data_IF_799028558143
#
_entry.id   IF_799028558143
#
_cell.length_a   1.000
_cell.length_b   1.000
_cell.length_c   1.000
_cell.angle_alpha   90.00
_cell.angle_beta   90.00
_cell.angle_gamma   90.00
#
_symmetry.space_group_name_H-M   'P 1'
#
loop_
_entity.id
_entity.type
_entity.pdbx_description
1 polymer ?
#
# COMPACT_ATOMS: atom_id res chain seq x y z
N UNK A 1 -24.73 11.24 -9.06
CA UNK A 1 -25.02 9.58 -9.06
C UNK A 1 -24.86 10.26 -7.48
N UNK A 2 -25.65 10.12 -6.82
CA UNK A 2 -25.69 10.61 -5.69
C UNK A 2 -24.70 9.77 -4.43
N UNK A 3 -23.70 10.12 -3.85
CA UNK A 3 -23.09 9.44 -2.88
C UNK A 3 -24.03 9.77 -1.67
N UNK A 4 -25.45 9.00 -0.99
CA UNK A 4 -25.86 8.64 -0.11
C UNK A 4 -25.63 8.55 0.77
N UNK A 5 -25.27 9.97 1.73
CA UNK A 5 -24.82 9.88 3.71
C UNK A 5 -25.53 8.36 3.98
N UNK A 6 -25.20 7.67 4.83
CA UNK A 6 -25.55 6.88 5.61
C UNK A 6 -26.43 7.59 6.87
N UNK A 7 -28.04 7.47 6.24
CA UNK A 7 -28.95 8.27 7.68
C UNK A 7 -28.72 6.82 8.46
N UNK A 8 -28.05 6.35 9.71
CA UNK A 8 -28.28 5.99 10.55
C UNK A 8 -29.28 6.66 11.38
N UNK A 9 -30.67 6.41 11.49
CA UNK A 9 -31.48 6.78 11.69
C UNK A 9 -31.63 5.67 13.55
N UNK A 10 -31.25 6.44 14.43
CA UNK A 10 -31.87 6.13 15.51
C UNK A 10 -33.31 6.54 15.85
N UNK A 11 -34.16 5.80 16.24
CA UNK A 11 -35.38 6.30 16.50
C UNK A 11 -35.76 6.07 17.62
N UNK A 12 -35.70 7.04 18.95
CA UNK A 12 -35.98 7.18 20.20
C UNK A 12 -34.90 6.25 21.05
N UNK A 13 -34.07 6.95 20.99
CA UNK A 13 -33.04 7.46 22.39
C UNK A 13 -33.05 8.74 22.49
N UNK A 14 -33.57 9.20 23.59
CA UNK A 14 -33.23 10.51 24.72
C UNK A 14 -31.67 10.70 24.65
N UNK A 15 -30.91 10.69 23.67
CA UNK A 15 -29.96 12.00 24.56
C UNK A 15 -28.44 11.26 24.93
N UNK A 16 -27.55 11.06 24.92
CA UNK A 16 -26.60 11.71 25.92
C UNK A 16 -25.41 11.02 25.34
N UNK A 17 -23.91 12.01 25.57
CA UNK A 17 -22.96 11.94 24.56
C UNK A 17 -21.91 10.85 25.26
N UNK A 18 -21.49 10.21 24.38
CA UNK A 18 -20.81 8.91 24.79
C UNK A 18 -19.10 9.16 24.31
N UNK A 19 -18.20 8.77 25.39
CA UNK A 19 -17.02 8.79 25.25
C UNK A 19 -16.42 7.32 24.43
N UNK A 20 -16.85 7.01 23.58
CA UNK A 20 -16.08 5.93 22.77
C UNK A 20 -14.86 6.67 22.24
N UNK A 21 -13.44 5.94 23.46
CA UNK A 21 -12.37 6.11 22.54
C UNK A 21 -11.74 5.32 21.24
N UNK A 22 -12.66 5.51 20.36
CA UNK A 22 -12.10 4.97 18.84
C UNK A 22 -11.11 5.42 18.03
N UNK A 23 -10.33 4.85 17.56
CA UNK A 23 -9.20 4.75 16.96
C UNK A 23 -9.74 5.74 15.33
N UNK A 24 -8.72 6.53 15.30
CA UNK A 24 -8.74 7.69 14.56
C UNK A 24 -9.82 7.28 13.15
N UNK A 25 -9.06 5.90 12.64
CA UNK A 25 -9.52 5.17 11.35
C UNK A 25 -10.90 5.37 11.26
N UNK A 26 -11.31 4.76 12.60
CA UNK A 26 -13.06 4.22 12.90
C UNK A 26 -13.77 5.94 13.06
N UNK A 27 -12.87 6.69 13.81
CA UNK A 27 -13.97 8.05 13.62
C UNK A 27 -14.35 8.78 12.85
N UNK A 28 -13.48 8.63 11.79
CA UNK A 28 -13.65 9.50 10.19
C UNK A 28 -14.56 8.84 9.46
N UNK A 29 -15.28 7.56 10.05
CA UNK A 29 -16.11 6.96 9.09
C UNK A 29 -17.60 6.69 9.95
N UNK A 30 -17.33 7.47 11.02
CA UNK A 30 -18.33 7.62 12.04
C UNK A 30 -19.49 9.59 12.26
N UNK A 31 -20.50 8.71 11.84
CA UNK A 31 -21.76 10.13 12.34
C UNK A 31 -21.99 10.26 13.17
N UNK A 32 -21.98 10.76 14.16
CA UNK A 32 -22.70 10.20 16.26
C UNK A 32 -23.66 11.38 15.99
N UNK A 33 -24.89 11.25 16.16
CA UNK A 33 -25.72 12.18 17.13
C UNK A 33 -26.65 12.23 18.29
N UNK A 34 -25.92 12.97 18.88
CA UNK A 34 -26.34 12.76 20.24
C UNK A 34 -27.20 14.36 20.61
N UNK A 35 -28.04 14.25 20.99
CA UNK A 35 -28.81 14.64 22.58
C UNK A 35 -28.18 14.36 23.44
N UNK A 36 -28.06 15.70 24.61
CA UNK A 36 -27.62 15.80 26.05
C UNK A 36 -28.71 16.25 27.03
N UNK A 37 -28.73 15.85 28.23
CA UNK A 37 -29.27 16.71 29.54
C UNK A 37 -28.18 16.87 30.56
N UNK A 38 -27.30 17.90 30.48
CA UNK A 38 -26.81 17.28 31.35
C UNK A 38 -27.01 18.59 32.41
N UNK A 39 -26.79 18.19 33.67
CA UNK A 39 -26.90 18.87 35.27
C UNK A 39 -25.47 20.41 35.40
N UNK A 40 -26.46 21.19 35.36
CA UNK A 40 -25.51 22.32 35.78
C UNK A 40 -24.31 22.60 34.57
N UNK A 41 -24.66 22.60 33.37
CA UNK A 41 -24.22 22.23 32.29
C UNK A 41 -22.56 23.36 32.53
N UNK A 42 -21.59 23.07 31.71
CA UNK A 42 -20.66 24.40 31.86
C UNK A 42 -19.87 24.43 30.19
N UNK A 43 -19.51 25.80 29.98
CA UNK A 43 -19.57 26.02 28.39
C UNK A 43 -18.31 26.99 28.39
N UNK A 44 -17.20 26.48 27.76
CA UNK A 44 -16.31 27.92 27.06
C UNK A 44 -16.62 29.08 26.92
N UNK A 45 -17.64 29.65 26.35
CA UNK A 45 -18.07 30.55 26.05
C UNK A 45 -20.03 30.85 26.01
N UNK A 46 -20.36 32.25 25.65
CA UNK A 46 -21.56 31.83 25.54
C UNK A 46 -22.41 31.73 24.90
N UNK A 47 -22.36 31.39 23.50
CA UNK A 47 -22.27 30.78 22.46
C UNK A 47 -22.66 29.38 22.73
N UNK A 48 -21.99 28.71 23.75
CA UNK A 48 -22.16 26.83 24.31
C UNK A 48 -21.97 26.23 23.14
N UNK A 49 -21.09 26.54 22.22
CA UNK A 49 -20.42 25.50 20.91
C UNK A 49 -20.08 24.25 21.53
N UNK A 50 -18.88 24.33 22.68
CA UNK A 50 -18.02 23.49 23.37
C UNK A 50 -18.48 23.51 24.96
N UNK A 51 -19.05 22.12 25.38
CA UNK A 51 -19.61 21.48 26.66
C UNK A 51 -17.85 21.41 27.22
N UNK A 52 -17.76 22.02 28.29
CA UNK A 52 -16.29 22.14 29.05
C UNK A 52 -16.43 21.30 30.49
N UNK A 53 -17.94 20.37 30.64
CA UNK A 53 -18.43 20.00 31.50
C UNK A 53 -17.51 18.47 32.22
N UNK A 54 -16.98 18.36 33.23
CA UNK A 54 -16.35 16.84 33.70
C UNK A 54 -17.44 15.82 33.63
N UNK A 55 -17.15 14.42 32.94
CA UNK A 55 -17.71 13.49 32.85
C UNK A 55 -18.60 12.79 34.14
N UNK A 56 -17.78 13.24 35.32
CA UNK A 56 -18.53 13.60 36.73
C UNK A 56 -19.26 14.10 37.02
N UNK A 57 -19.74 15.10 36.04
CA UNK A 57 -20.56 16.07 36.55
C UNK A 57 -21.68 16.35 35.96
N UNK A 58 -21.97 15.40 35.29
CA UNK A 58 -22.95 15.04 34.12
C UNK A 58 -24.14 14.99 34.68
N UNK A 59 -24.28 14.08 36.19
CA UNK A 59 -25.29 13.87 36.46
C UNK A 59 -25.79 12.24 36.61
N UNK A 60 -25.39 11.75 35.14
CA UNK A 60 -25.78 10.81 34.45
C UNK A 60 -24.59 10.20 33.58
N UNK A 61 -24.95 8.79 33.66
CA UNK A 61 -23.61 7.58 32.84
C UNK A 61 -24.48 7.24 31.65
N UNK A 62 -23.69 7.63 30.01
CA UNK A 62 -23.84 6.95 28.88
C UNK A 62 -23.01 5.28 28.83
N UNK A 63 -24.23 4.12 28.97
CA UNK A 63 -23.17 3.36 28.42
C UNK A 63 -23.95 2.36 27.50
N UNK A 64 -23.44 2.01 26.41
CA UNK A 64 -23.35 1.61 24.79
C UNK A 64 -23.64 0.31 25.28
N UNK A 65 -24.98 -0.16 24.79
CA UNK A 65 -24.71 -1.92 24.87
C UNK A 65 -24.29 -2.93 24.12
N UNK A 66 -24.05 -3.77 24.35
CA UNK A 66 -23.15 -5.05 23.05
C UNK A 66 -23.89 -5.05 22.24
N UNK A 67 -25.81 -5.02 22.31
CA UNK A 67 -26.22 -5.27 21.09
C UNK A 67 -26.22 -3.92 20.13
N UNK A 68 -26.38 -3.06 20.49
CA UNK A 68 -25.78 -1.48 19.72
C UNK A 68 -24.93 -1.75 18.57
N UNK A 69 -23.48 -2.12 19.62
CA UNK A 69 -22.66 -2.58 18.50
C UNK A 69 -22.57 -3.34 17.29
N UNK A 70 -23.05 -4.58 18.30
CA UNK A 70 -23.70 -5.76 17.39
C UNK A 70 -24.52 -4.91 15.73
N UNK A 71 -25.77 -4.21 16.48
CA UNK A 71 -26.23 -3.41 15.21
C UNK A 71 -25.60 -2.33 13.89
N UNK A 72 -24.54 -2.02 14.55
CA UNK A 72 -23.91 -0.95 14.24
C UNK A 72 -22.43 -1.95 13.25
N UNK A 73 -21.95 -2.80 13.32
CA UNK A 73 -21.13 -3.99 12.88
C UNK A 73 -21.90 -4.69 11.63
N UNK A 74 -23.56 -4.64 12.31
CA UNK A 74 -23.97 -6.12 10.94
C UNK A 74 -24.67 -4.86 9.55
N UNK A 75 -25.19 -3.71 10.39
CA UNK A 75 -25.87 -2.81 9.16
C UNK A 75 -24.61 -1.98 8.27
N UNK A 76 -23.46 -2.04 8.81
CA UNK A 76 -22.58 -1.30 8.24
C UNK A 76 -21.74 -1.39 7.74
N UNK A 77 -20.91 -1.40 6.83
CA UNK A 77 -19.39 -1.89 6.26
C UNK A 77 -17.98 -1.39 6.53
N UNK A 78 -18.43 -1.05 7.85
CA UNK A 78 -17.08 -0.21 8.43
C UNK A 78 -16.06 -1.13 8.56
N UNK A 79 -15.89 -2.15 8.89
CA UNK A 79 -14.87 -3.19 9.16
C UNK A 79 -14.15 -3.45 7.94
N UNK A 80 -14.71 -3.54 7.08
CA UNK A 80 -14.41 -4.21 5.80
C UNK A 80 -14.22 -2.70 4.80
N UNK A 81 -14.34 -2.16 5.43
CA UNK A 81 -13.89 -0.95 4.82
C UNK A 81 -12.36 -0.09 5.23
N UNK A 82 -12.51 -0.55 6.76
CA UNK A 82 -10.95 -0.41 7.35
C UNK A 82 -10.12 -1.29 6.84
N UNK A 83 -10.48 -2.52 6.90
CA UNK A 83 -10.09 -3.66 6.16
C UNK A 83 -8.76 -3.30 4.58
N UNK A 84 -9.87 -2.98 4.03
CA UNK A 84 -9.94 -2.51 2.53
C UNK A 84 -8.98 -1.35 2.85
N UNK A 85 -8.61 -0.41 3.73
CA UNK A 85 -7.36 0.83 4.06
C UNK A 85 -6.18 0.11 4.09
N UNK A 86 -6.31 -1.05 5.21
CA UNK A 86 -5.15 -1.79 5.49
C UNK A 86 -4.41 -1.89 4.46
N UNK A 87 -5.37 -2.98 3.63
CA UNK A 87 -4.78 -4.29 2.39
C UNK A 87 -4.32 -2.69 1.49
N UNK A 88 -4.72 -1.66 1.29
CA UNK A 88 -4.24 -0.52 0.38
C UNK A 88 -3.03 0.09 0.56
N UNK A 89 -2.61 0.21 2.12
CA UNK A 89 -1.48 0.56 2.47
C UNK A 89 -0.55 0.01 2.49
N UNK A 90 -1.38 -1.29 2.75
CA UNK A 90 0.57 -2.53 2.45
C UNK A 90 1.05 -2.73 0.89
N UNK A 91 -0.25 -2.76 0.16
CA UNK A 91 0.10 -2.59 -1.09
C UNK A 91 1.04 -1.34 -1.49
N UNK A 92 0.52 -0.28 -0.97
CA UNK A 92 1.67 0.76 -1.62
C UNK A 92 2.64 1.14 -0.84
N UNK A 93 2.90 0.59 0.32
CA UNK A 93 3.99 0.18 0.87
C UNK A 93 4.97 -0.58 0.05
N UNK A 94 4.25 -2.05 -0.10
CA UNK A 94 5.14 -2.64 -0.82
C UNK A 94 5.53 -1.90 -2.33
N UNK A 95 4.75 -1.08 -3.18
CA UNK A 95 4.96 -0.63 -4.28
C UNK A 95 6.22 0.58 -4.02
N UNK A 96 6.08 1.01 -2.69
CA UNK A 96 7.16 1.97 -2.30
C UNK A 96 8.45 1.35 -2.25
N UNK A 97 8.50 0.32 -1.53
CA UNK A 97 9.81 -0.50 -1.11
C UNK A 97 10.56 -0.58 -2.37
N UNK A 98 9.68 -1.90 -3.60
CA UNK A 98 9.87 -1.66 -5.09
C UNK A 98 10.74 -0.50 -5.59
N UNK A 99 10.15 0.87 -5.13
CA UNK A 99 10.67 1.87 -5.81
C UNK A 99 11.89 2.83 -5.03
N UNK A 100 12.05 1.87 -3.65
CA UNK A 100 13.02 3.16 -2.86
C UNK A 100 14.40 1.64 -3.13
N UNK A 101 14.48 0.17 -3.03
CA UNK A 101 15.05 -0.51 -3.64
C UNK A 101 15.85 -0.10 -5.12
N UNK A 102 14.92 0.07 -5.97
CA UNK A 102 14.93 0.62 -7.34
C UNK A 102 16.07 2.05 -7.25
N UNK A 103 15.94 2.64 -5.87
CA UNK A 103 16.95 4.05 -5.74
C UNK A 103 18.57 3.29 -5.39
N UNK A 104 18.54 2.71 -4.49
CA UNK A 104 19.92 2.10 -3.78
C UNK A 104 20.88 0.77 -4.68
N UNK A 105 19.62 0.45 -5.43
CA UNK A 105 20.46 -1.16 -6.12
C UNK A 105 21.17 -0.52 -7.61
N UNK A 106 20.92 0.62 -7.86
CA UNK A 106 21.95 1.33 -9.28
C UNK A 106 23.52 0.57 -9.56
N UNK A 107 24.13 -0.03 -8.28
CA UNK A 107 25.68 -0.48 -8.39
C UNK A 107 25.60 -2.14 -9.37
N UNK A 108 24.92 -2.73 -9.47
CA UNK A 108 25.15 -4.02 -10.04
C UNK A 108 23.93 -3.51 -11.41
N UNK A 109 23.58 -3.25 -11.95
CA UNK A 109 23.02 -2.14 -13.13
C UNK A 109 24.68 -1.41 -13.66
N UNK A 110 25.62 -1.29 -13.20
CA UNK A 110 26.84 -0.81 -13.86
C UNK A 110 27.23 -1.74 -14.70
N UNK A 111 27.05 -3.20 -14.42
CA UNK A 111 27.46 -4.92 -15.02
C UNK A 111 26.63 -4.88 -16.60
N UNK A 112 25.54 -3.55 -16.77
CA UNK A 112 24.17 -4.47 -17.45
C UNK A 112 24.93 -3.74 -18.84
N UNK A 113 25.24 -4.24 -19.91
CA UNK A 113 24.74 -3.67 -21.41
C UNK A 113 23.79 -3.63 -21.89
N UNK A 114 23.35 -1.87 -22.02
CA UNK A 114 22.15 -1.72 -22.80
C UNK A 114 22.01 -2.03 -24.03
N UNK A 115 20.56 -2.52 -24.98
CA UNK A 115 20.77 -2.41 -26.14
C UNK A 115 20.21 -1.15 -26.34
N UNK A 116 20.72 -0.46 -27.78
CA UNK A 116 20.89 0.61 -27.19
C UNK A 116 18.94 1.60 -27.97
N UNK A 117 18.13 0.03 -28.18
CA UNK A 117 16.50 0.63 -28.89
C UNK A 117 15.89 0.45 -27.12
N UNK A 118 16.31 -0.07 -26.07
CA UNK A 118 16.26 -0.47 -25.32
C UNK A 118 15.37 0.54 -24.05
N UNK A 119 14.25 0.30 -24.01
CA UNK A 119 13.43 1.11 -23.14
C UNK A 119 12.43 2.15 -23.82
N UNK A 120 13.26 2.10 -25.02
CA UNK A 120 12.16 2.96 -26.39
C UNK A 120 10.96 2.34 -26.54
N UNK A 121 10.25 3.44 -28.06
CA UNK A 121 8.99 2.35 -28.20
C UNK A 121 9.29 1.00 -29.03
N UNK A 122 10.46 1.33 -29.82
CA UNK A 122 11.19 -0.26 -30.07
C UNK A 122 11.64 -1.06 -29.17
N UNK A 123 11.54 -1.06 -27.87
CA UNK A 123 11.50 -2.41 -26.63
C UNK A 123 11.28 -3.22 -26.77
N UNK A 124 9.94 -3.42 -27.76
CA UNK A 124 9.27 -4.94 -28.11
C UNK A 124 10.32 -5.82 -28.94
N UNK A 125 11.33 -5.50 -29.68
CA UNK A 125 12.04 -5.83 -30.51
C UNK A 125 13.61 -6.69 -29.54
N UNK A 126 14.14 -5.50 -28.07
CA UNK A 126 14.58 -6.21 -27.48
C UNK A 126 14.25 -7.48 -26.74
N UNK A 127 15.54 -7.97 -26.84
CA UNK A 127 15.70 -8.85 -26.05
C UNK A 127 16.77 -9.02 -25.07
N UNK A 128 16.55 -9.59 -23.63
CA UNK A 128 18.02 -9.42 -22.61
C UNK A 128 18.58 -10.76 -22.70
N UNK A 129 19.76 -10.84 -22.75
CA UNK A 129 20.44 -11.99 -22.72
C UNK A 129 21.30 -12.05 -20.98
N UNK A 130 20.80 -13.33 -20.32
CA UNK A 130 21.09 -13.31 -19.31
C UNK A 130 22.49 -14.33 -19.04
N UNK A 131 23.56 -14.05 -18.38
CA UNK A 131 24.52 -14.69 -18.24
C UNK A 131 24.94 -15.22 -16.54
N UNK A 132 25.43 -16.96 -16.54
CA UNK A 132 26.07 -16.99 -15.44
C UNK A 132 27.61 -16.82 -15.10
N UNK A 133 27.54 -15.23 -14.60
CA UNK A 133 29.04 -15.02 -14.55
C UNK A 133 29.39 -13.77 -15.66
N UNK A 134 30.61 -13.11 -15.07
CA UNK A 134 31.29 -12.06 -16.16
C UNK A 134 32.02 -12.59 -17.27
N UNK A 135 32.43 -14.22 -16.97
CA UNK A 135 33.15 -15.03 -17.86
C UNK A 135 32.14 -15.04 -19.34
N UNK A 136 30.81 -15.48 -19.25
CA UNK A 136 29.68 -15.84 -19.80
C UNK A 136 29.41 -14.47 -20.76
N UNK A 137 29.19 -13.32 -19.65
CA UNK A 137 29.08 -12.08 -20.49
C UNK A 137 29.70 -11.72 -21.21
N UNK A 138 31.41 -12.18 -20.76
CA UNK A 138 32.44 -11.60 -22.38
C UNK A 138 32.25 -12.02 -23.68
N UNK A 139 32.02 -13.83 -23.45
CA UNK A 139 31.61 -14.29 -24.60
C UNK A 139 30.43 -13.69 -25.22
N UNK A 140 29.27 -13.32 -24.49
CA UNK A 140 27.75 -12.64 -25.29
C UNK A 140 28.58 -11.45 -26.14
N UNK A 141 29.13 -10.29 -25.00
CA UNK A 141 29.93 -9.38 -25.71
C UNK A 141 30.53 -9.32 -27.08
N UNK A 142 31.59 -10.22 -27.38
CA UNK A 142 32.27 -10.87 -28.29
C UNK A 142 30.90 -11.16 -29.59
N UNK A 143 29.67 -11.63 -29.13
CA UNK A 143 28.56 -12.37 -30.00
C UNK A 143 27.91 -11.10 -30.55
N UNK A 144 27.68 -9.97 -29.38
CA UNK A 144 26.92 -8.49 -29.91
C UNK A 144 28.06 -7.82 -31.24
N UNK A 145 29.62 -8.18 -31.30
CA UNK A 145 29.98 -7.83 -32.47
C UNK A 145 29.82 -7.89 -33.84
N UNK A 146 28.80 -9.31 -34.10
CA UNK A 146 28.04 -9.40 -35.26
C UNK A 146 26.65 -9.39 -35.41
N UNK A 147 26.34 -9.42 -34.36
CA UNK A 147 24.46 -9.18 -34.18
C UNK A 147 24.07 -8.27 -34.09
N UNK A 148 24.57 -7.25 -33.43
CA UNK A 148 24.74 -5.72 -33.35
C UNK A 148 24.41 -5.63 -32.29
N UNK A 149 24.35 -3.98 -31.66
CA UNK A 149 23.66 -4.25 -29.90
C UNK A 149 22.26 -3.32 -30.07
N UNK A 150 21.72 -2.99 -31.41
CA UNK A 150 20.61 -2.24 -31.27
C UNK A 150 19.32 -3.15 -30.61
N UNK A 151 18.67 -4.69 -30.43
CA UNK A 151 18.20 -5.04 -29.83
C UNK A 151 18.48 -5.98 -28.74
N UNK A 152 19.76 -6.15 -28.33
CA UNK A 152 20.52 -7.35 -27.45
C UNK A 152 20.75 -6.68 -26.25
N UNK A 153 20.23 -6.62 -24.86
CA UNK A 153 21.76 -6.15 -23.97
C UNK A 153 21.94 -7.30 -23.42
N UNK A 154 22.94 -7.62 -22.18
CA UNK A 154 23.59 -8.41 -21.75
C UNK A 154 23.90 -8.14 -19.95
N UNK A 155 23.30 -9.31 -19.32
CA UNK A 155 23.16 -8.77 -17.64
C UNK A 155 23.61 -10.07 -16.93
N UNK A 156 24.74 -9.81 -16.13
CA UNK A 156 25.39 -10.91 -15.58
C UNK A 156 25.14 -11.48 -14.32
N UNK A 157 24.92 -13.02 -14.25
CA UNK A 157 24.23 -12.81 -12.61
C UNK A 157 24.72 -13.77 -11.81
N UNK A 158 25.61 -13.02 -10.10
CA UNK A 158 26.29 -13.67 -9.92
C UNK A 158 25.99 -15.15 -8.75
N UNK A 159 25.05 -15.74 -10.05
CA UNK A 159 25.34 -17.44 -9.23
C UNK A 159 24.12 -18.12 -9.58
N UNK A 160 23.50 -18.84 -9.13
CA UNK A 160 22.20 -19.21 -9.39
C UNK A 160 21.22 -18.19 -8.60
N UNK A 161 19.92 -18.08 -9.18
CA UNK A 161 18.69 -17.32 -8.54
C UNK A 161 18.28 -18.10 -7.47
N UNK A 162 17.74 -17.35 -6.73
CA UNK A 162 17.04 -18.32 -5.52
C UNK A 162 15.77 -18.93 -5.82
N UNK A 163 15.36 -19.65 -5.52
CA UNK A 163 14.09 -20.29 -5.71
C UNK A 163 13.17 -19.45 -5.14
N UNK A 164 12.08 -19.02 -5.85
CA UNK A 164 10.97 -18.49 -4.78
C UNK A 164 9.86 -18.98 -4.79
N UNK A 165 9.66 -20.30 -4.91
CA UNK A 165 8.61 -21.29 -4.79
C UNK A 165 7.99 -21.18 -3.31
N UNK A 166 6.84 -20.56 -2.61
CA UNK A 166 6.67 -20.81 -1.66
C UNK A 166 6.87 -19.60 -0.68
N UNK A 167 7.91 -18.98 -1.25
CA UNK A 167 8.23 -17.52 -0.55
C UNK A 167 7.05 -16.44 -0.17
N UNK A 168 6.59 -15.45 0.70
CA UNK A 168 5.67 -14.98 0.14
C UNK A 168 6.53 -13.47 -0.79
N UNK A 169 5.86 -12.89 -1.19
CA UNK A 169 5.78 -11.46 -1.99
C UNK A 169 7.04 -10.71 -1.94
N UNK A 170 7.08 -10.19 -0.82
CA UNK A 170 7.78 -9.32 0.17
C UNK A 170 9.20 -9.20 0.51
N UNK A 171 9.48 -11.26 1.11
CA UNK A 171 10.63 -11.49 0.62
C UNK A 171 11.41 -11.38 -0.54
N UNK A 172 10.58 -11.93 -1.87
CA UNK A 172 11.08 -12.10 -3.14
C UNK A 172 11.47 -10.82 -3.03
N UNK A 173 10.90 -9.71 -3.46
CA UNK A 173 11.09 -8.03 -3.52
C UNK A 173 11.86 -7.82 -3.25
N UNK A 174 13.19 -8.80 -1.68
CA UNK A 174 13.95 -8.02 -1.19
C UNK A 174 15.23 -8.85 -1.16
N UNK A 175 15.03 -9.85 -2.30
CA UNK A 175 16.28 -10.44 -2.69
C UNK A 175 16.74 -9.64 -4.32
N UNK A 176 17.89 -8.72 -3.93
CA UNK A 176 18.45 -8.32 -5.09
C UNK A 176 18.89 -8.76 -6.44
N UNK A 177 18.85 -10.01 -6.54
CA UNK A 177 18.91 -11.12 -8.00
C UNK A 177 17.36 -10.42 -8.77
N UNK A 178 16.66 -10.43 -7.85
CA UNK A 178 15.74 -10.61 -8.26
C UNK A 178 14.79 -9.24 -8.55
N UNK A 179 15.07 -8.19 -7.85
CA UNK A 179 14.76 -6.72 -7.62
C UNK A 179 15.06 -6.17 -9.13
N UNK A 180 16.80 -6.73 -9.45
CA UNK A 180 17.11 -6.38 -10.38
C UNK A 180 16.77 -6.48 -12.02
N UNK A 181 16.55 -7.91 -11.97
CA UNK A 181 15.75 -9.05 -12.98
C UNK A 181 14.28 -8.59 -12.86
N UNK A 182 13.23 -8.11 -12.25
CA UNK A 182 12.23 -7.70 -12.47
C UNK A 182 12.14 -5.98 -13.51
N UNK A 183 13.41 -5.11 -12.60
CA UNK A 183 13.52 -4.11 -13.04
C UNK A 183 13.65 -3.95 -14.90
N UNK A 184 14.61 -4.86 -15.39
CA UNK A 184 14.90 -4.80 -16.60
C UNK A 184 13.77 -5.55 -17.19
N UNK A 185 13.32 -6.70 -17.26
CA UNK A 185 12.34 -7.22 -17.79
C UNK A 185 10.88 -6.02 -17.85
N UNK A 186 10.18 -5.29 -16.97
CA UNK A 186 9.09 -4.88 -16.52
C UNK A 186 9.48 -3.79 -17.32
N UNK A 187 10.31 -2.62 -17.93
CA UNK A 187 10.96 -1.55 -18.20
C UNK A 187 11.55 -1.65 -19.35
N UNK A 188 12.32 -2.09 -19.94
CA UNK A 188 13.52 -2.29 -21.01
C UNK A 188 12.97 -3.49 -22.14
N UNK A 189 12.99 -4.84 -21.80
CA UNK A 189 13.22 -5.65 -22.44
C UNK A 189 11.88 -6.59 -22.12
N UNK A 190 11.92 -7.03 -23.16
CA UNK A 190 10.24 -8.49 -23.57
C UNK A 190 10.39 -9.60 -23.69
N UNK A 191 11.57 -9.73 -23.95
CA UNK A 191 12.08 -11.29 -23.92
C UNK A 191 13.32 -11.42 -23.25
N UNK A 192 13.57 -13.01 -22.73
CA UNK A 192 14.79 -12.91 -21.81
C UNK A 192 15.57 -14.23 -22.35
N UNK A 193 16.55 -14.80 -22.73
CA UNK A 193 17.16 -15.43 -22.91
C UNK A 193 18.19 -15.68 -22.15
N UNK A 194 18.58 -17.14 -21.73
CA UNK A 194 19.39 -17.51 -20.54
C UNK A 194 20.50 -18.37 -21.62
#
# INVERSE_FOLDING_TARGET
LLDKPLKLFCGVCNVFHCVVELRLQVKNRLCLYLNSFIENPTFDSQTKEYLVSTPKTFGSKCVLSDAFFKEVFTRTDIVESIMRDINKRELLELQRSLSRSMSRELSDLHKLEEATDAGTSRSRHCTLIVTEGDSAKALAVAGLAVVGRRHFGIFPLRGKLTNVRGLDERTVCYLVDWSVFIILIERKYIAVQF
#
